data_IF_175355844954
#
_entry.id   IF_175355844954
#
_cell.length_a   1.000
_cell.length_b   1.000
_cell.length_c   1.000
_cell.angle_alpha   90.00
_cell.angle_beta   90.00
_cell.angle_gamma   90.00
#
_symmetry.space_group_name_H-M   'P 1'
#
loop_
_entity.id
_entity.type
_entity.pdbx_description
1 polymer ?
#
# COMPACT_ATOMS: atom_id res chain seq x y z
N UNK A 1 27.49 -35.49 -7.69
CA UNK A 1 26.35 -34.53 -7.66
C UNK A 1 25.07 -35.15 -7.65
N UNK A 2 24.39 -35.07 -6.35
CA UNK A 2 23.11 -35.47 -6.30
C UNK A 2 22.12 -34.55 -7.16
N UNK A 3 21.18 -35.05 -7.75
CA UNK A 3 20.11 -34.47 -8.65
C UNK A 3 19.06 -34.26 -7.68
N UNK A 4 18.78 -35.13 -6.49
CA UNK A 4 17.78 -34.66 -5.50
C UNK A 4 18.02 -33.57 -5.18
N UNK A 5 19.25 -33.18 -4.77
CA UNK A 5 19.79 -31.82 -3.67
C UNK A 5 19.40 -30.58 -5.22
N UNK A 6 20.01 -30.72 -6.10
CA UNK A 6 19.75 -29.85 -7.10
C UNK A 6 18.42 -29.16 -7.23
N UNK A 7 17.48 -30.20 -7.21
CA UNK A 7 15.91 -29.85 -7.55
C UNK A 7 15.14 -29.55 -6.10
N UNK A 8 15.74 -29.88 -4.86
CA UNK A 8 15.17 -29.19 -3.71
C UNK A 8 16.09 -27.45 -3.83
N UNK A 9 17.13 -27.22 -4.02
CA UNK A 9 17.51 -25.92 -4.47
C UNK A 9 16.83 -24.95 -5.20
N UNK A 10 16.21 -25.85 -6.32
CA UNK A 10 15.34 -25.22 -7.57
C UNK A 10 14.05 -24.67 -7.15
N UNK A 11 13.70 -25.53 -6.59
CA UNK A 11 11.97 -25.70 -5.74
C UNK A 11 11.86 -24.63 -4.61
N UNK A 12 13.43 -24.53 -3.47
CA UNK A 12 13.16 -23.55 -2.40
C UNK A 12 13.12 -21.75 -3.08
N UNK A 13 14.03 -22.03 -4.33
CA UNK A 13 14.39 -20.59 -4.85
C UNK A 13 13.07 -20.39 -5.83
N UNK A 14 12.03 -21.20 -6.16
CA UNK A 14 11.02 -21.27 -7.28
C UNK A 14 9.58 -20.62 -5.83
N UNK A 15 10.22 -21.59 -4.85
CA UNK A 15 8.90 -21.12 -3.67
C UNK A 15 9.27 -19.71 -3.05
N UNK A 16 10.34 -19.16 -3.17
CA UNK A 16 10.51 -17.52 -2.89
C UNK A 16 10.33 -16.93 -4.28
N UNK A 17 11.00 -16.87 -5.09
CA UNK A 17 10.10 -16.35 -6.20
C UNK A 17 8.69 -16.39 -6.51
N UNK A 18 8.00 -17.59 -6.24
CA UNK A 18 6.71 -17.52 -5.96
C UNK A 18 6.12 -16.66 -4.74
N UNK A 19 6.71 -16.24 -3.65
CA UNK A 19 6.29 -15.71 -3.17
C UNK A 19 6.24 -14.58 -2.65
N UNK A 20 7.57 -14.25 -3.69
CA UNK A 20 7.51 -12.24 -4.01
C UNK A 20 6.94 -12.26 -5.20
N UNK A 21 6.63 -13.03 -6.43
CA UNK A 21 5.45 -13.13 -7.47
C UNK A 21 4.11 -13.40 -7.00
N UNK A 22 3.67 -13.83 -6.26
CA UNK A 22 2.39 -14.14 -5.64
C UNK A 22 1.90 -12.51 -4.75
N UNK A 23 2.74 -11.60 -4.54
CA UNK A 23 2.71 -10.70 -4.41
C UNK A 23 1.23 -9.53 -5.14
N UNK A 24 -0.15 -9.64 -4.88
CA UNK A 24 -0.98 -9.15 -5.80
C UNK A 24 -0.95 -7.30 -6.13
N UNK A 25 -0.35 -7.02 -7.08
CA UNK A 25 -0.21 -5.40 -7.16
C UNK A 25 -1.48 -4.89 -6.99
N UNK A 26 -1.76 -3.96 -6.91
CA UNK A 26 -2.97 -3.05 -6.44
C UNK A 26 -3.08 -2.13 -6.69
N UNK A 27 -3.95 -1.32 -7.38
CA UNK A 27 -3.95 0.07 -7.33
C UNK A 27 -4.97 0.47 -7.06
N UNK A 28 -5.44 2.23 -7.15
CA UNK A 28 -6.20 2.92 -6.90
C UNK A 28 -6.79 4.47 -7.66
N UNK A 29 -7.57 4.79 -7.97
CA UNK A 29 -7.58 5.87 -8.74
C UNK A 29 -8.60 6.91 -8.11
N UNK A 30 -8.25 8.40 -8.00
CA UNK A 30 -8.73 9.36 -7.16
C UNK A 30 -8.67 10.15 -7.91
N UNK A 31 -9.79 11.08 -7.71
CA UNK A 31 -10.03 12.70 -8.24
C UNK A 31 -9.66 13.48 -7.70
N UNK A 32 -9.83 13.59 -5.93
CA UNK A 32 -9.65 14.51 -5.46
C UNK A 32 -8.88 13.50 -4.13
N UNK A 33 -8.43 14.66 -3.05
CA UNK A 33 -7.69 13.91 -1.67
C UNK A 33 -8.67 13.67 -0.95
N UNK A 34 -10.06 14.28 -1.01
CA UNK A 34 -11.13 13.53 -0.21
C UNK A 34 -12.03 12.51 -0.83
N UNK A 35 -11.63 12.20 -2.07
CA UNK A 35 -11.92 10.73 -2.97
C UNK A 35 -11.11 9.54 -2.55
N UNK A 36 -9.74 10.22 -2.66
CA UNK A 36 -8.65 8.78 -2.25
C UNK A 36 -9.19 8.52 -0.53
N UNK A 37 -9.53 9.79 0.28
CA UNK A 37 -9.52 9.29 1.87
C UNK A 37 -11.19 8.40 1.78
N UNK A 38 -12.19 8.75 1.08
CA UNK A 38 -13.46 7.77 1.09
C UNK A 38 -12.93 6.66 0.43
N UNK A 39 -12.47 6.22 -0.17
CA UNK A 39 -11.66 4.91 -1.21
C UNK A 39 -11.19 4.50 -0.04
N UNK A 40 -9.72 4.97 0.72
CA UNK A 40 -8.77 4.04 1.20
C UNK A 40 -9.61 4.26 3.00
N UNK A 41 -10.01 4.95 3.42
CA UNK A 41 -10.47 4.82 4.71
C UNK A 41 -11.41 3.44 5.33
N UNK A 42 -12.16 3.19 4.41
CA UNK A 42 -12.74 1.72 4.91
C UNK A 42 -12.00 0.98 5.08
N UNK A 43 -10.91 0.84 3.98
CA UNK A 43 -9.87 -0.33 3.82
C UNK A 43 -8.89 -0.59 4.95
N UNK A 44 -8.51 0.69 5.34
CA UNK A 44 -7.36 1.10 6.41
C UNK A 44 -8.08 0.47 7.68
N UNK A 45 -9.19 0.76 8.27
CA UNK A 45 -10.20 0.56 9.28
C UNK A 45 -10.28 -0.94 9.29
N UNK A 46 -10.54 -1.67 8.14
CA UNK A 46 -10.21 -3.19 8.04
C UNK A 46 -8.73 -4.15 8.40
N UNK A 47 -7.96 -3.26 7.75
CA UNK A 47 -6.75 -3.55 8.35
C UNK A 47 -6.59 -3.48 9.40
N UNK A 48 -6.60 -2.63 10.16
CA UNK A 48 -6.17 -2.14 11.53
C UNK A 48 -6.94 -2.91 12.39
N UNK A 49 -8.33 -3.70 12.01
CA UNK A 49 -8.83 -4.58 12.69
C UNK A 49 -8.17 -6.02 12.31
N UNK A 50 -7.22 -6.14 11.58
CA UNK A 50 -6.69 -7.55 11.12
C UNK A 50 -4.92 -7.62 12.07
N UNK A 51 -4.93 -6.41 13.03
CA UNK A 51 -4.09 -5.99 13.36
C UNK A 51 -2.57 -5.86 12.33
N UNK A 52 -2.93 -4.90 11.65
CA UNK A 52 -1.71 -4.65 10.66
C UNK A 52 -1.45 -3.44 10.33
N UNK A 53 -0.03 -2.69 10.40
CA UNK A 53 0.59 -1.93 10.51
C UNK A 53 0.21 -1.14 9.17
N UNK A 54 -0.31 -0.09 9.76
CA UNK A 54 -0.51 1.11 7.96
C UNK A 54 0.39 2.35 8.03
N UNK A 55 0.82 2.15 7.02
CA UNK A 55 1.87 3.19 6.23
C UNK A 55 1.74 3.69 4.95
N UNK A 56 1.31 5.35 5.11
CA UNK A 56 1.19 6.20 4.44
C UNK A 56 1.89 6.92 4.08
N UNK A 57 2.53 6.61 2.11
CA UNK A 57 3.62 7.41 1.65
C UNK A 57 2.74 8.92 0.68
N UNK A 58 2.95 10.20 0.79
CA UNK A 58 2.29 10.52 0.29
C UNK A 58 3.21 11.50 0.03
N UNK A 59 2.77 12.53 -1.51
CA UNK A 59 3.85 13.21 -2.05
C UNK A 59 2.96 14.70 -1.55
N UNK A 60 2.13 14.97 -1.06
CA UNK A 60 1.00 15.79 -0.12
C UNK A 60 0.86 16.00 0.86
N UNK A 61 0.47 16.94 2.14
CA UNK A 61 0.55 16.51 3.41
C UNK A 61 -1.23 16.41 3.38
N UNK A 62 -1.74 15.31 4.14
CA UNK A 62 -2.77 15.23 4.40
C UNK A 62 -3.29 15.64 5.73
N UNK A 63 -3.06 15.58 6.99
CA UNK A 63 -3.25 15.82 7.78
C UNK A 63 -4.23 16.96 8.51
N UNK A 64 -4.50 18.03 7.26
CA UNK A 64 -5.59 18.87 7.52
C UNK A 64 -6.63 18.42 6.86
N UNK A 65 -6.81 17.82 5.99
CA UNK A 65 -8.03 17.03 5.57
C UNK A 65 -8.65 15.62 5.83
N UNK A 66 -7.88 15.00 6.60
CA UNK A 66 -7.74 13.77 7.04
C UNK A 66 -8.60 13.99 8.14
N UNK A 67 -8.37 15.10 9.15
CA UNK A 67 -9.38 15.24 10.16
C UNK A 67 -10.19 16.08 9.98
N UNK A 68 -11.27 16.39 8.98
CA UNK A 68 -12.10 16.73 8.75
C UNK A 68 -13.40 15.54 7.97
N UNK A 69 -12.29 15.00 7.59
CA UNK A 69 -13.15 13.39 7.28
C UNK A 69 -13.56 12.78 8.71
N UNK A 70 -12.17 12.15 9.28
CA UNK A 70 -12.76 11.48 10.52
C UNK A 70 -13.67 12.11 11.78
N UNK A 71 -13.96 13.54 11.68
CA UNK A 71 -14.59 13.81 12.10
C UNK A 71 -16.33 14.05 11.96
N UNK A 72 -16.04 13.65 10.71
CA UNK A 72 -17.62 13.23 9.63
C UNK A 72 -17.86 11.85 9.82
N UNK A 73 -17.01 10.85 10.19
CA UNK A 73 -17.18 9.01 10.62
C UNK A 73 -17.25 8.94 12.02
N UNK A 74 -18.23 7.99 11.76
CA UNK A 74 -19.15 7.54 12.95
C UNK A 74 -17.94 6.65 13.26
N UNK A 75 -16.92 7.07 14.25
CA UNK A 75 -15.92 5.98 14.41
C UNK A 75 -15.69 5.75 15.50
N UNK A 76 -15.99 4.69 16.74
CA UNK A 76 -15.06 4.32 17.76
C UNK A 76 -13.88 4.95 18.30
N UNK A 77 -14.36 5.05 19.58
CA UNK A 77 -12.84 5.75 19.99
C UNK A 77 -11.58 5.25 19.72
N UNK A 78 -11.46 3.88 19.91
CA UNK A 78 -10.59 2.93 19.61
C UNK A 78 -9.36 3.23 17.97
N UNK A 79 -11.16 3.43 17.57
CA UNK A 79 -10.31 3.33 15.62
C UNK A 79 -10.38 4.63 15.65
N UNK A 80 -10.84 5.64 16.09
CA UNK A 80 -10.24 7.24 15.88
C UNK A 80 -8.89 7.03 16.80
N UNK A 81 -8.61 6.60 17.84
CA UNK A 81 -7.13 6.46 18.49
C UNK A 81 -6.36 6.08 17.36
N UNK A 82 -6.34 4.64 16.75
CA UNK A 82 -5.48 3.85 15.88
C UNK A 82 -5.46 4.82 15.01
N UNK A 83 -6.22 5.66 14.32
CA UNK A 83 -6.05 6.14 13.17
C UNK A 83 -5.45 7.76 12.82
N UNK A 84 -5.40 8.15 14.41
CA UNK A 84 -5.05 8.89 14.29
C UNK A 84 -2.89 8.51 14.73
N UNK A 85 -2.37 7.59 15.00
CA UNK A 85 -1.50 6.99 15.02
C UNK A 85 -0.68 7.30 13.26
N UNK A 86 -1.96 7.06 12.70
CA UNK A 86 -1.40 7.27 11.07
C UNK A 86 -0.65 8.67 10.79
N UNK A 87 0.45 8.42 10.25
CA UNK A 87 1.60 10.07 9.79
C UNK A 87 1.05 9.92 8.32
N UNK A 88 -0.20 10.81 8.18
CA UNK A 88 -0.25 11.79 7.16
C UNK A 88 0.02 12.75 6.42
N UNK A 89 1.20 12.63 6.98
CA UNK A 89 2.28 13.80 6.72
C UNK A 89 3.22 13.52 5.32
N UNK A 90 4.26 14.41 4.61
CA UNK A 90 4.47 13.78 3.72
C UNK A 90 6.12 13.64 3.69
N UNK A 91 6.43 13.51 5.28
CA UNK A 91 8.22 13.55 5.04
C UNK A 91 8.39 11.85 4.89
N UNK A 92 8.66 11.25 3.75
CA UNK A 92 9.38 9.99 3.21
C UNK A 92 10.40 9.15 4.21
N UNK A 93 11.24 9.97 4.91
CA UNK A 93 12.59 9.49 5.71
C UNK A 93 11.93 8.91 6.47
N UNK A 94 11.17 9.67 7.27
CA UNK A 94 10.47 9.10 8.85
C UNK A 94 10.18 7.87 8.56
N UNK A 95 9.16 7.81 7.33
CA UNK A 95 8.44 6.58 6.92
C UNK A 95 8.78 5.40 6.78
N UNK A 96 9.87 5.72 6.07
CA UNK A 96 10.73 4.35 5.79
C UNK A 96 11.86 3.90 6.75
N UNK A 97 12.02 4.62 8.03
CA UNK A 97 12.31 4.18 9.05
C UNK A 97 11.66 3.27 10.00
N UNK A 98 9.87 3.98 10.07
CA UNK A 98 8.78 2.89 10.47
C UNK A 98 8.78 1.65 9.74
N UNK A 99 9.12 2.12 8.68
CA UNK A 99 8.81 0.83 7.23
C UNK A 99 10.24 -0.31 8.15
N UNK A 100 11.66 -0.19 8.24
CA UNK A 100 12.30 -0.74 8.39
C UNK A 100 11.93 -1.66 10.01
N UNK A 101 11.48 -0.76 11.19
CA UNK A 101 10.85 -0.69 12.43
C UNK A 101 9.80 -2.10 12.43
N UNK A 102 8.77 -1.80 11.59
CA UNK A 102 8.09 -2.48 11.35
C UNK A 102 8.12 -3.79 10.92
N UNK A 103 9.23 -4.81 9.91
CA UNK A 103 9.55 -5.08 9.54
C UNK A 103 10.92 -6.10 10.29
N UNK A 104 11.20 -5.53 11.11
CA UNK A 104 12.51 -5.69 12.11
C UNK A 104 11.19 -6.73 13.07
N UNK A 105 10.32 -5.91 13.26
CA UNK A 105 8.81 -6.43 14.40
C UNK A 105 8.41 -7.73 13.69
N UNK A 106 8.37 -8.02 11.96
CA UNK A 106 7.53 -9.51 11.66
C UNK A 106 6.02 -8.92 11.68
N UNK A 107 5.81 -7.69 11.59
CA UNK A 107 4.40 -7.06 11.69
C UNK A 107 4.07 -7.21 10.01
N UNK A 108 2.38 -7.44 9.44
CA UNK A 108 2.10 -7.92 8.57
C UNK A 108 1.73 -5.90 8.26
N UNK A 109 1.63 -5.44 7.35
CA UNK A 109 2.34 -4.39 6.83
C UNK A 109 1.02 -3.80 5.44
N UNK A 110 0.42 -2.88 5.38
CA UNK A 110 -0.39 -2.19 4.57
C UNK A 110 0.40 -0.89 4.02
N UNK A 111 0.85 -0.99 3.02
CA UNK A 111 1.33 0.23 2.66
C UNK A 111 0.49 0.99 1.46
N UNK A 112 0.28 2.15 1.82
CA UNK A 112 -0.44 2.96 0.51
C UNK A 112 1.00 3.99 0.43
N UNK A 113 0.54 4.34 -1.16
CA UNK A 113 1.49 5.33 -2.03
C UNK A 113 0.73 6.19 -2.70
N UNK A 114 0.43 7.26 -2.54
CA UNK A 114 -0.15 8.24 -2.87
C UNK A 114 0.45 9.51 -3.78
N UNK A 115 0.52 9.57 -5.03
CA UNK A 115 1.05 11.10 -5.52
C UNK A 115 1.28 10.71 -6.85
N UNK A 116 1.60 11.39 -7.77
CA UNK A 116 2.54 11.13 -8.66
C UNK A 116 2.86 9.95 -9.75
N UNK A 117 2.76 9.94 -10.80
CA UNK A 117 3.69 7.90 -11.50
C UNK A 117 4.99 8.28 -11.36
N UNK A 118 6.08 9.78 -10.81
CA UNK A 118 7.19 9.21 -10.70
C UNK A 118 7.23 9.01 -9.26
N UNK A 119 6.54 10.09 -8.35
CA UNK A 119 6.65 9.84 -6.87
C UNK A 119 6.43 8.12 -6.64
N UNK A 120 5.08 7.25 -6.71
CA UNK A 120 5.00 5.95 -6.79
C UNK A 120 6.33 5.24 -7.01
N UNK A 121 7.17 5.30 -8.60
CA UNK A 121 8.04 5.11 -8.87
C UNK A 121 9.10 4.96 -7.81
N UNK A 122 9.77 6.29 -7.44
CA UNK A 122 10.33 6.44 -6.22
C UNK A 122 10.50 5.89 -5.00
N UNK A 123 8.94 5.41 -4.98
CA UNK A 123 8.90 5.00 -3.36
C UNK A 123 9.29 3.73 -3.55
N UNK A 124 8.82 2.96 -4.49
CA UNK A 124 8.92 1.42 -5.24
C UNK A 124 10.03 0.86 -5.03
N UNK A 125 11.33 2.07 -5.95
CA UNK A 125 12.51 1.86 -6.13
C UNK A 125 13.47 1.78 -4.45
N UNK A 126 12.29 2.35 -4.07
CA UNK A 126 13.25 2.82 -2.41
C UNK A 126 12.53 0.93 -1.84
N UNK A 127 11.35 0.56 -1.96
CA UNK A 127 11.30 -1.38 -1.33
C UNK A 127 11.54 -1.63 -2.14
N UNK A 128 12.18 -1.99 -3.25
CA UNK A 128 12.79 -3.01 -4.00
C UNK A 128 14.29 -3.04 -3.51
N UNK A 129 14.74 -1.69 -2.46
CA UNK A 129 16.47 -2.33 -2.15
C UNK A 129 16.13 -2.96 -1.13
N UNK A 130 15.42 -2.78 -0.28
CA UNK A 130 14.99 -3.46 0.91
C UNK A 130 14.55 -4.64 1.31
N UNK A 131 15.28 -5.44 2.14
CA UNK A 131 14.83 -6.96 2.22
C UNK A 131 12.88 -7.14 3.56
N UNK A 132 12.48 -7.72 2.62
CA UNK A 132 11.16 -7.59 2.94
C UNK A 132 10.94 -9.18 4.04
N UNK A 133 10.81 -9.38 4.75
CA UNK A 133 10.36 -10.43 6.41
C UNK A 133 8.88 -10.93 6.51
N UNK A 134 8.26 -9.43 6.28
CA UNK A 134 6.88 -9.98 6.70
C UNK A 134 6.27 -10.11 5.43
N UNK A 135 4.98 -10.27 5.37
CA UNK A 135 3.98 -9.77 4.85
C UNK A 135 3.45 -8.48 4.50
N UNK A 136 3.22 -7.88 2.99
CA UNK A 136 3.19 -6.59 2.71
C UNK A 136 2.34 -6.37 1.86
N UNK A 137 1.66 -5.78 1.60
CA UNK A 137 0.11 -5.19 0.48
C UNK A 137 0.58 -3.86 0.53
N UNK A 138 0.99 -3.58 -0.67
CA UNK A 138 0.93 -1.84 -1.27
C UNK A 138 -0.19 -1.89 -2.33
N UNK A 139 -0.27 -0.87 -1.76
CA UNK A 139 -1.43 -0.03 -2.48
C UNK A 139 -1.26 1.13 -3.18
N UNK A 140 -0.83 0.98 -5.28
CA UNK A 140 -0.34 2.88 -5.32
C UNK A 140 -1.54 3.66 -5.90
N UNK A 141 -1.84 4.55 -5.21
CA UNK A 141 -3.20 5.72 -5.77
C UNK A 141 -2.54 6.71 -6.54
N UNK A 142 -3.27 6.80 -7.44
CA UNK A 142 -2.76 7.55 -8.43
C UNK A 142 -3.99 8.56 -9.05
N UNK A 143 -4.00 9.55 -9.16
CA UNK A 143 -4.13 11.18 -9.21
C UNK A 143 -5.19 10.87 -10.98
N UNK A 144 -6.30 10.77 -10.94
CA UNK A 144 -7.03 10.66 -12.46
C UNK A 144 -6.44 11.79 -13.45
N UNK A 145 -6.49 13.34 -12.62
CA UNK A 145 -5.65 14.33 -13.23
C UNK A 145 -4.75 14.97 -13.63
N UNK A 146 -3.56 13.90 -13.06
CA UNK A 146 -2.32 13.81 -13.53
C UNK A 146 -1.85 12.95 -14.41
N UNK A 147 -2.67 11.66 -14.46
CA UNK A 147 -2.31 10.60 -15.07
C UNK A 147 -3.48 10.77 -16.88
N UNK A 148 -4.54 11.66 -16.60
CA UNK A 148 -4.85 11.51 -17.89
C UNK A 148 -5.92 10.37 -18.76
N UNK A 149 -4.86 10.42 -19.76
CA UNK A 149 -5.85 9.09 -20.89
C UNK A 149 -4.10 7.94 -20.28
N UNK A 150 -3.50 8.19 -19.63
CA UNK A 150 -2.92 7.09 -19.24
C UNK A 150 -2.94 5.75 -18.29
N UNK A 151 -4.36 6.05 -18.07
CA UNK A 151 -4.88 5.76 -16.37
C UNK A 151 -4.92 3.81 -16.93
N UNK A 152 -5.61 3.38 -18.51
CA UNK A 152 -5.46 2.29 -18.70
C UNK A 152 -4.30 1.73 -18.67
N UNK A 153 -3.37 2.68 -19.21
CA UNK A 153 -1.97 1.96 -19.24
C UNK A 153 -1.64 1.54 -18.35
N UNK A 154 -1.68 2.39 -17.43
CA UNK A 154 -1.37 2.36 -15.62
C UNK A 154 -1.85 0.99 -15.30
N UNK A 155 -3.35 0.24 -15.55
CA UNK A 155 -4.24 -0.08 -14.78
C UNK A 155 -3.53 -1.60 -15.14
N UNK A 156 -2.97 -1.66 -16.77
CA UNK A 156 -2.23 -3.03 -17.18
C UNK A 156 -1.45 -3.75 -16.36
N UNK A 157 -0.93 -2.83 -15.27
CA UNK A 157 0.37 -3.39 -14.84
C UNK A 157 0.05 -3.74 -13.36
N UNK A 158 -1.38 -3.53 -13.04
CA UNK A 158 -2.02 -4.01 -11.74
C UNK A 158 -3.27 -5.31 -11.86
N UNK A 159 -3.09 -6.51 -10.61
CA UNK A 159 -3.98 -7.33 -10.68
C UNK A 159 -5.67 -6.68 -10.20
N UNK A 160 -5.54 -6.00 -9.39
CA UNK A 160 -6.33 -5.55 -8.64
C UNK A 160 -6.82 -3.59 -8.56
N UNK A 161 -8.07 -3.55 -8.38
CA UNK A 161 -8.05 -2.10 -7.93
C UNK A 161 -9.11 -2.31 -6.86
N UNK A 162 -8.34 -0.86 -5.74
CA UNK A 162 -9.26 -0.83 -4.67
C UNK A 162 -10.31 0.64 -4.61
N UNK A 163 -11.52 0.56 -4.54
CA UNK A 163 -12.39 1.56 -4.80
C UNK A 163 -13.34 1.38 -3.28
N UNK A 164 -14.85 2.36 -3.44
CA UNK A 164 -15.49 2.41 -2.25
C UNK A 164 -16.11 1.37 -1.90
N UNK A 165 -15.72 0.02 -2.54
CA UNK A 165 -17.02 -0.75 -2.15
C UNK A 165 -15.60 -2.43 -1.65
N UNK A 166 -14.31 -1.97 -1.61
CA UNK A 166 -13.21 -2.86 -1.43
C UNK A 166 -12.27 -3.27 -2.87
N UNK A 167 -11.43 -4.40 -3.23
CA UNK A 167 -10.83 -4.80 -4.22
C UNK A 167 -11.57 -5.60 -5.17
N UNK A 168 -11.51 -5.25 -6.05
CA UNK A 168 -12.51 -6.04 -7.34
C UNK A 168 -10.95 -6.33 -8.67
N UNK A 169 -10.72 -7.28 -9.22
CA UNK A 169 -10.44 -7.35 -10.28
C UNK A 169 -10.57 -6.83 -11.38
N UNK A 170 -9.27 -6.37 -12.46
CA UNK A 170 -9.33 -5.44 -13.55
C UNK A 170 -10.00 -5.99 -14.42
N UNK A 171 -11.01 -5.87 -15.37
CA UNK A 171 -11.67 -6.22 -15.93
C UNK A 171 -11.10 -5.38 -17.78
N UNK A 172 -10.28 -5.67 -18.52
CA UNK A 172 -10.36 -4.89 -19.78
C UNK A 172 -11.28 -5.71 -20.91
#
# INVERSE_FOLDING_TARGET
>A
MNLANVDRAILARMEVFMKTTNDEKVCSFFASDYHFEMITLPYIKESIEKNKKVIVFTENNLEATIDKVLKGMNLDEKMKSKRLDIDWGNKDSEKIEDLKKANNENKELLILVKGKEQYIKNIEDRFSKMSNNCETEIIDCYDVNEIGDNTEKIAKNYDKVLNSVGKSLLEF
#
